data_IF_841371323418
#
_entry.id   IF_841371323418
#
_cell.length_a   1.000
_cell.length_b   1.000
_cell.length_c   1.000
_cell.angle_alpha   90.00
_cell.angle_beta   90.00
_cell.angle_gamma   90.00
#
_symmetry.space_group_name_H-M   'P 1'
#
loop_
_entity.id
_entity.type
_entity.pdbx_description
1 polymer ?
#
# COMPACT_ATOMS: atom_id res chain seq x y z
N UNK A 1 -10.28 -4.52 2.41
CA UNK A 1 -9.42 -3.80 1.70
C UNK A 1 -7.73 -3.92 1.90
N UNK A 2 -6.65 -4.05 1.12
CA UNK A 2 -5.25 -4.22 1.74
C UNK A 2 -4.83 -3.05 1.17
N UNK A 3 -5.24 -1.62 1.87
CA UNK A 3 -5.08 -0.59 2.25
C UNK A 3 -3.85 0.01 2.37
N UNK A 4 -3.13 -0.77 3.19
CA UNK A 4 -1.36 -0.78 3.57
C UNK A 4 -0.82 -0.96 2.05
N UNK A 5 -1.06 -1.99 1.29
CA UNK A 5 -0.45 -1.98 -0.24
C UNK A 5 -0.90 -1.42 -1.03
N UNK A 6 -1.97 -0.36 -1.10
CA UNK A 6 -2.61 0.45 -1.89
C UNK A 6 -1.00 2.21 -1.39
N UNK A 7 -1.57 2.21 -0.46
CA UNK A 7 -0.70 3.51 0.25
C UNK A 7 1.14 3.29 0.23
N UNK A 8 1.52 2.11 0.09
CA UNK A 8 2.93 1.93 0.19
C UNK A 8 3.27 1.51 -1.65
N UNK A 9 2.03 1.61 -2.75
CA UNK A 9 2.80 1.61 -4.12
C UNK A 9 2.93 3.38 -4.15
N UNK A 10 1.54 3.95 -3.51
CA UNK A 10 0.89 4.98 -3.95
C UNK A 10 2.26 5.96 -3.24
N UNK A 11 2.68 5.80 -2.24
CA UNK A 11 4.12 6.51 -2.31
C UNK A 11 5.31 6.22 -2.39
N UNK A 12 5.25 5.15 -3.07
CA UNK A 12 6.82 4.31 -3.92
C UNK A 12 6.39 4.92 -5.01
N UNK A 13 5.36 5.19 -5.52
CA UNK A 13 5.46 5.68 -7.49
C UNK A 13 4.97 7.15 -7.30
N UNK A 14 4.49 7.92 -6.14
CA UNK A 14 4.12 9.13 -6.18
C UNK A 14 4.39 9.67 -5.05
N UNK A 15 5.67 9.57 -3.95
CA UNK A 15 6.13 10.52 -2.99
C UNK A 15 5.78 11.87 -2.77
N UNK A 16 5.72 12.85 -3.69
CA UNK A 16 5.28 13.93 -3.75
C UNK A 16 3.95 13.94 -3.12
N UNK A 17 3.06 13.15 -2.84
CA UNK A 17 1.75 13.02 -2.45
C UNK A 17 1.81 12.91 -0.79
N UNK A 18 2.51 12.15 -0.60
CA UNK A 18 2.80 12.24 0.92
C UNK A 18 3.43 13.41 1.64
N UNK A 19 4.23 14.22 1.07
CA UNK A 19 4.61 15.61 1.19
C UNK A 19 3.22 16.73 1.41
N UNK A 20 2.40 16.69 0.22
CA UNK A 20 1.39 16.90 -0.03
C UNK A 20 0.66 17.22 1.00
N UNK A 21 -0.01 15.74 1.46
CA UNK A 21 -0.56 15.38 2.87
C UNK A 21 -0.60 15.77 4.05
N UNK A 22 0.80 16.15 4.03
CA UNK A 22 1.48 16.88 5.24
C UNK A 22 1.50 18.28 5.42
N UNK A 23 1.05 19.23 4.12
CA UNK A 23 1.07 20.50 3.70
C UNK A 23 2.69 20.90 3.63
N UNK A 24 3.16 19.64 2.87
CA UNK A 24 4.46 20.44 2.52
C UNK A 24 4.91 20.41 1.12
N UNK A 25 5.33 20.85 0.50
CA UNK A 25 5.75 21.39 -0.84
C UNK A 25 6.11 19.60 -1.84
N UNK A 26 5.70 19.33 -2.65
CA UNK A 26 5.81 17.81 -3.39
C UNK A 26 6.99 17.71 -3.89
N UNK A 27 7.87 18.82 -4.35
CA UNK A 27 9.10 18.58 -4.68
C UNK A 27 10.03 18.37 -3.87
N UNK A 28 9.84 18.74 -2.81
CA UNK A 28 10.57 17.97 -1.40
C UNK A 28 11.24 16.23 -1.56
N UNK A 29 9.96 15.70 -2.19
CA UNK A 29 10.69 14.39 -2.65
C UNK A 29 11.49 13.96 -2.81
N UNK A 30 12.30 14.68 -3.98
CA UNK A 30 13.08 14.39 -4.79
C UNK A 30 14.63 14.32 -4.11
N UNK A 31 14.28 14.70 -2.28
CA UNK A 31 15.46 14.57 -1.73
C UNK A 31 15.28 13.44 -1.21
N UNK A 32 14.18 12.13 -1.08
CA UNK A 32 13.83 11.58 0.05
C UNK A 32 13.97 9.84 -0.57
N UNK A 33 14.20 8.89 -0.39
CA UNK A 33 14.18 7.84 -0.42
C UNK A 33 12.72 6.95 0.58
N UNK A 34 11.98 6.63 -0.62
CA UNK A 34 10.79 5.59 0.05
C UNK A 34 11.14 3.86 -0.09
N UNK A 35 10.84 3.84 1.40
CA UNK A 35 11.30 1.88 1.66
C UNK A 35 10.49 1.45 2.94
N UNK A 36 9.94 0.31 2.72
CA UNK A 36 9.29 -0.42 3.99
C UNK A 36 10.69 -1.48 4.84
N UNK A 37 10.50 -0.95 6.30
CA UNK A 37 10.99 -1.37 6.82
C UNK A 37 10.64 -2.43 7.71
N UNK A 38 10.90 -3.84 7.53
CA UNK A 38 11.01 -4.84 8.55
C UNK A 38 11.58 -4.89 9.76
N UNK A 39 11.55 -4.79 11.02
CA UNK A 39 12.40 -4.64 11.82
C UNK A 39 12.06 -6.08 12.50
N UNK A 40 13.42 -7.18 11.72
CA UNK A 40 13.51 -8.56 12.34
C UNK A 40 13.57 -9.50 13.60
N UNK A 41 13.53 -8.79 14.30
CA UNK A 41 13.58 -8.89 16.09
C UNK A 41 12.88 -9.32 16.42
N UNK A 42 11.31 -8.41 16.87
CA UNK A 42 10.28 -8.29 16.88
C UNK A 42 8.65 -8.55 15.90
N UNK A 43 8.81 -9.04 14.98
CA UNK A 43 7.79 -8.83 14.07
C UNK A 43 7.13 -7.79 13.82
N UNK A 44 7.80 -6.61 14.03
CA UNK A 44 7.43 -4.90 13.46
C UNK A 44 7.92 -5.00 12.17
N UNK A 45 7.02 -3.81 11.19
CA UNK A 45 6.89 -3.81 10.27
C UNK A 45 6.71 -2.09 10.12
N UNK A 46 7.33 -1.09 9.81
CA UNK A 46 7.11 -0.09 9.69
C UNK A 46 6.21 -0.03 8.10
N UNK A 47 4.83 0.90 8.00
CA UNK A 47 4.57 0.96 6.43
C UNK A 47 5.27 1.32 5.50
N UNK A 48 5.56 2.22 6.07
CA UNK A 48 6.88 3.26 5.03
C UNK A 48 7.74 4.58 5.71
N UNK A 49 9.10 4.09 5.29
CA UNK A 49 9.99 5.37 5.70
C UNK A 49 10.42 5.98 4.96
N UNK A 50 10.33 7.45 4.87
CA UNK A 50 11.04 8.39 4.34
C UNK A 50 12.48 8.39 4.22
N UNK A 51 13.72 8.67 3.53
CA UNK A 51 15.03 8.72 4.17
C UNK A 51 15.62 9.72 3.45
N UNK A 52 15.72 10.96 4.24
CA UNK A 52 16.47 11.92 3.39
C UNK A 52 17.88 11.52 2.97
N UNK A 53 18.19 12.83 1.57
CA UNK A 53 19.84 12.21 1.22
C UNK A 53 20.76 13.49 2.04
N UNK A 54 20.58 13.88 2.89
CA UNK A 54 21.21 14.90 3.78
C UNK A 54 21.00 14.73 5.75
N UNK A 55 21.58 15.12 5.92
CA UNK A 55 21.64 15.61 7.79
C UNK A 55 20.59 15.98 8.49
N UNK A 56 20.21 17.30 7.77
CA UNK A 56 19.21 18.90 7.85
C UNK A 56 18.16 18.27 7.97
N UNK A 57 17.57 17.72 7.01
CA UNK A 57 16.10 16.72 7.25
C UNK A 57 15.76 16.09 8.06
N UNK A 58 14.56 15.35 8.35
CA UNK A 58 13.57 14.71 9.00
C UNK A 58 13.64 13.23 8.10
N UNK A 59 13.82 12.25 8.94
CA UNK A 59 13.61 10.99 8.86
C UNK A 59 11.81 11.00 9.05
N UNK A 60 11.11 10.56 7.62
CA UNK A 60 9.45 10.41 8.47
C UNK A 60 8.91 8.95 8.36
N UNK A 61 8.38 8.36 9.30
CA UNK A 61 7.89 7.18 9.57
C UNK A 61 6.48 7.13 9.09
N UNK A 62 6.03 6.46 8.52
CA UNK A 62 3.97 6.39 7.87
C UNK A 62 3.93 5.59 8.30
N UNK A 63 2.68 5.50 8.97
CA UNK A 63 1.54 4.80 9.36
C UNK A 63 0.30 4.47 8.73
N UNK A 64 -0.56 3.79 7.90
CA UNK A 64 -1.89 3.53 7.25
C UNK A 64 -2.93 2.67 8.08
N UNK A 65 -3.29 3.70 9.20
CA UNK A 65 -4.51 2.89 10.20
C UNK A 65 -5.76 3.37 10.11
N UNK A 66 -6.45 1.98 8.87
CA UNK A 66 -7.60 2.47 8.49
C UNK A 66 -8.74 1.41 9.59
N UNK A 67 -8.51 0.53 10.75
CA UNK A 67 -8.90 -0.09 11.65
C UNK A 67 -8.90 0.32 13.05
N UNK A 68 -9.78 0.68 13.17
CA UNK A 68 -9.39 1.32 15.56
C UNK A 68 -8.52 0.57 15.75
N UNK A 69 -7.55 0.67 16.09
CA UNK A 69 -6.04 0.28 17.39
C UNK A 69 -6.06 0.75 18.39
N UNK A 70 -6.30 0.87 19.64
CA UNK A 70 -6.53 1.42 20.59
C UNK A 70 -4.34 1.82 20.91
N UNK A 71 -3.73 0.89 20.87
CA UNK A 71 -2.29 0.39 20.72
C UNK A 71 -1.48 1.35 19.45
N UNK A 72 -2.16 1.70 18.62
CA UNK A 72 -1.32 2.30 17.27
C UNK A 72 -0.17 3.54 18.10
N UNK A 73 -0.35 4.08 18.88
CA UNK A 73 0.59 4.92 19.30
C UNK A 73 1.83 4.26 19.79
N UNK A 74 2.07 3.25 21.06
CA UNK A 74 2.48 2.43 21.51
C UNK A 74 3.34 1.66 20.51
N UNK A 75 2.49 1.12 18.98
CA UNK A 75 3.23 0.26 17.87
C UNK A 75 4.05 1.60 17.64
N UNK A 76 3.70 2.59 16.70
CA UNK A 76 4.41 3.43 16.50
C UNK A 76 5.66 3.86 16.81
N UNK A 77 5.73 4.03 18.23
CA UNK A 77 7.10 4.72 18.57
C UNK A 77 7.56 3.81 19.08
N UNK A 78 7.30 2.35 19.17
CA UNK A 78 8.25 1.28 19.87
C UNK A 78 8.84 0.87 18.50
N UNK A 79 8.46 0.99 17.07
CA UNK A 79 8.69 1.12 15.25
C UNK A 79 9.75 1.85 15.44
N UNK A 80 9.43 3.45 15.94
CA UNK A 80 10.51 4.52 15.43
C UNK A 80 11.53 4.24 16.36
N UNK A 81 11.43 4.33 17.61
CA UNK A 81 12.54 4.08 18.72
C UNK A 81 13.34 3.04 18.56
N UNK A 82 13.05 1.66 17.78
CA UNK A 82 13.93 0.66 17.42
C UNK A 82 14.37 0.65 16.37
N UNK A 83 14.02 1.63 15.30
CA UNK A 83 14.40 1.93 14.17
C UNK A 83 15.62 3.28 14.40
N UNK A 84 15.57 3.74 14.75
CA UNK A 84 16.68 5.31 15.90
C UNK A 84 17.45 4.40 16.00
N UNK A 85 17.38 3.31 17.08
CA UNK A 85 18.46 2.16 18.07
C UNK A 85 19.42 1.89 16.96
N UNK A 86 18.73 1.35 15.92
CA UNK A 86 19.80 0.11 15.04
C UNK A 86 20.08 1.21 13.46
N UNK A 87 19.89 2.64 13.61
CA UNK A 87 20.54 3.31 12.25
C UNK A 87 21.83 4.27 12.63
N UNK A 88 22.50 4.22 12.08
CA UNK A 88 23.71 5.10 11.97
C UNK A 88 23.40 6.66 11.57
N UNK A 89 22.19 6.73 11.07
CA UNK A 89 21.40 8.05 11.03
C UNK A 89 21.10 8.86 12.34
N UNK A 90 21.86 10.27 12.17
CA UNK A 90 21.21 11.20 13.18
C UNK A 90 20.22 12.04 12.66
N UNK A 91 19.72 11.93 11.88
CA UNK A 91 18.91 12.92 11.31
C UNK A 91 17.91 12.62 12.45
N UNK A 92 17.36 14.19 12.60
CA UNK A 92 15.51 14.19 13.31
C UNK A 92 14.50 13.17 12.38
N UNK A 93 13.78 13.27 13.28
CA UNK A 93 12.54 11.94 12.52
C UNK A 93 10.61 13.13 12.93
N UNK A 94 10.11 12.52 12.52
CA UNK A 94 8.15 12.96 12.47
C UNK A 94 8.10 11.61 12.36
N UNK A 95 7.15 11.04 12.37
CA UNK A 95 5.99 9.84 12.73
C UNK A 95 4.42 10.67 11.52
N UNK A 96 3.82 10.05 10.69
CA UNK A 96 2.68 10.45 10.09
C UNK A 96 1.88 9.30 9.98
N UNK A 97 0.86 9.75 10.61
CA UNK A 97 -0.62 8.48 10.45
C UNK A 97 -1.63 9.16 9.70
N UNK A 98 -1.52 8.35 8.56
CA UNK A 98 -2.84 8.02 7.58
C UNK A 98 -4.18 7.56 8.17
N UNK A 99 -5.39 8.49 8.97
CA UNK A 99 -6.46 7.55 8.88
C UNK A 99 -7.59 8.00 8.05
N UNK A 100 -8.51 7.19 7.65
CA UNK A 100 -9.91 7.18 6.91
C UNK A 100 -10.60 8.39 7.24
N UNK A 101 -10.85 8.00 8.39
CA UNK A 101 -11.67 9.96 9.62
C UNK A 101 -10.95 9.50 10.53
N UNK A 102 -11.40 11.13 11.47
CA UNK A 102 -10.89 10.94 12.77
C UNK A 102 -11.39 9.80 13.83
N UNK A 103 -12.93 9.36 13.39
CA UNK A 103 -13.37 8.26 14.36
C UNK A 103 -12.72 7.07 14.61
N UNK A 104 -11.85 6.77 13.72
CA UNK A 104 -10.78 5.56 13.80
C UNK A 104 -9.59 5.67 14.87
N UNK A 105 -9.39 7.22 14.87
CA UNK A 105 -8.42 7.35 15.69
C UNK A 105 -8.92 7.25 17.50
N UNK A 106 -8.65 6.15 18.19
CA UNK A 106 -8.99 5.78 18.89
C UNK A 106 -8.01 5.90 19.85
N UNK A 107 -6.59 5.76 19.71
CA UNK A 107 -5.34 5.59 20.52
C UNK A 107 -5.55 5.79 21.82
N UNK A 108 -4.47 5.18 22.74
CA UNK A 108 -4.35 5.68 23.88
C UNK A 108 -3.12 6.53 23.81
N UNK A 109 -3.91 7.92 23.96
CA UNK A 109 -2.78 9.04 24.11
C UNK A 109 -2.27 9.48 25.34
N UNK A 110 -2.50 9.39 26.64
CA UNK A 110 -1.93 9.95 27.82
C UNK A 110 -0.26 9.52 28.19
N UNK A 111 -0.36 8.27 27.67
CA UNK A 111 1.18 8.08 27.77
C UNK A 111 2.53 8.29 26.88
N UNK A 112 1.70 8.90 25.57
CA UNK A 112 2.30 9.63 24.82
C UNK A 112 2.15 10.79 24.34
N UNK A 113 1.44 11.48 25.75
CA UNK A 113 1.32 13.39 25.35
C UNK A 113 2.18 13.75 25.09
N UNK A 114 3.77 13.66 25.17
CA UNK A 114 4.64 15.02 25.38
C UNK A 114 5.20 14.69 23.45
N UNK A 115 5.14 13.66 23.20
CA UNK A 115 5.21 13.24 21.97
C UNK A 115 4.20 13.80 20.90
N UNK A 116 3.07 13.29 21.16
CA UNK A 116 2.12 13.81 20.30
C UNK A 116 1.72 15.56 20.30
N UNK A 117 2.00 15.90 21.47
CA UNK A 117 2.12 17.54 21.48
C UNK A 117 3.23 18.61 21.19
N UNK A 118 4.36 17.74 20.71
CA UNK A 118 5.53 18.05 20.40
C UNK A 118 5.72 18.38 18.78
N UNK A 119 4.48 18.33 18.13
CA UNK A 119 4.42 18.19 16.67
C UNK A 119 5.53 17.08 15.66
N UNK A 120 6.00 16.25 16.63
CA UNK A 120 6.78 15.25 16.12
C UNK A 120 5.94 14.07 15.80
N UNK A 121 4.14 14.00 15.99
CA UNK A 121 3.47 13.35 15.04
C UNK A 121 2.35 13.85 14.43
N UNK A 122 1.86 13.91 13.09
CA UNK A 122 0.99 14.49 12.52
C UNK A 122 0.42 13.41 11.90
N UNK A 123 -0.96 13.92 12.67
CA UNK A 123 -2.65 12.95 12.15
C UNK A 123 -3.00 13.44 11.03
N UNK A 124 -2.73 13.01 10.20
CA UNK A 124 -3.78 13.05 8.23
C UNK A 124 -5.16 11.88 8.81
N UNK A 125 -6.27 12.90 8.34
CA UNK A 125 -7.54 12.10 8.28
C UNK A 125 -8.24 12.83 7.09
N UNK A 126 -8.29 11.56 5.89
CA UNK A 126 -8.38 11.82 4.95
C UNK A 126 -9.72 12.87 4.81
N UNK A 127 -10.88 12.19 5.23
CA UNK A 127 -12.28 12.79 5.07
C UNK A 127 -12.27 14.09 5.58
N UNK A 128 -11.13 15.13 6.17
CA UNK A 128 -11.20 16.04 6.65
C UNK A 128 -10.01 16.81 5.91
N UNK A 129 -9.79 16.05 4.54
CA UNK A 129 -8.93 17.16 3.76
C UNK A 129 -9.74 17.99 2.79
N UNK A 130 -10.07 19.34 2.92
CA UNK A 130 -10.77 20.18 2.32
C UNK A 130 -10.10 20.39 1.09
N UNK A 131 -11.54 20.38 0.33
CA UNK A 131 -10.89 20.69 -1.19
C UNK A 131 -11.30 22.10 -1.26
N UNK A 132 -9.60 22.58 -0.81
CA UNK A 132 -9.51 23.84 -1.38
C UNK A 132 -9.31 23.93 -3.13
N UNK A 133 -9.66 25.24 -4.08
CA UNK A 133 -10.60 24.78 -5.02
C UNK A 133 -9.01 24.49 -6.47
N UNK A 134 -7.88 23.98 -6.26
CA UNK A 134 -6.91 23.45 -6.66
C UNK A 134 -6.43 22.23 -5.69
N UNK A 135 -6.86 21.26 -5.65
CA UNK A 135 -6.18 20.12 -4.77
C UNK A 135 -5.79 19.33 -6.24
N UNK A 136 -4.26 19.14 -6.12
CA UNK A 136 -3.62 18.09 -6.72
C UNK A 136 -4.04 16.51 -7.07
N UNK A 137 -4.32 16.08 -7.92
CA UNK A 137 -4.95 14.87 -8.81
C UNK A 137 -4.71 13.69 -7.79
N UNK A 138 -3.30 14.01 -7.17
CA UNK A 138 -2.42 13.20 -5.97
C UNK A 138 -3.50 12.83 -5.04
N UNK A 139 -3.55 14.16 -4.39
CA UNK A 139 -4.91 13.82 -2.97
C UNK A 139 -6.28 13.74 -3.25
N UNK A 140 -6.96 14.00 -4.83
CA UNK A 140 -8.27 13.25 -4.62
C UNK A 140 -7.68 12.14 -5.12
N UNK A 141 -6.61 11.70 -5.60
CA UNK A 141 -6.61 10.11 -5.93
C UNK A 141 -6.33 9.20 -4.90
N UNK A 142 -5.96 9.69 -3.68
CA UNK A 142 -6.16 9.35 -2.49
C UNK A 142 -7.31 8.96 -1.83
N UNK A 143 -7.75 10.21 -1.87
CA UNK A 143 -9.74 10.55 -1.36
C UNK A 143 -10.70 9.40 -1.72
N UNK A 144 -10.14 8.92 -3.36
CA UNK A 144 -10.96 8.08 -3.93
C UNK A 144 -10.92 6.11 -3.10
N UNK A 145 -9.79 6.51 -2.04
CA UNK A 145 -9.78 4.99 -1.39
C UNK A 145 -11.00 5.25 0.08
N UNK A 146 -11.26 6.21 0.33
CA UNK A 146 -12.55 6.38 1.30
C UNK A 146 -13.87 6.77 0.80
N UNK A 147 -13.41 6.71 -0.66
CA UNK A 147 -15.15 7.53 -1.46
C UNK A 147 -16.08 6.28 -1.31
N UNK A 148 -17.22 6.88 -1.29
CA UNK A 148 -18.49 5.26 -1.26
C UNK A 148 -18.37 5.00 -2.11
N UNK A 149 -18.99 3.42 -2.35
CA UNK A 149 -18.77 2.50 -3.06
C UNK A 149 -19.85 2.62 -4.52
N UNK A 150 -20.69 3.26 -4.10
CA UNK A 150 -21.77 3.98 -4.93
C UNK A 150 -21.51 5.10 -5.60
N UNK A 151 -20.43 5.79 -5.45
CA UNK A 151 -20.12 7.39 -6.01
C UNK A 151 -18.60 6.77 -6.80
N UNK A 152 -17.67 6.06 -6.33
CA UNK A 152 -16.48 5.71 -6.53
C UNK A 152 -16.26 5.50 -8.24
N UNK A 153 -16.80 5.09 -8.36
CA UNK A 153 -16.86 4.50 -10.02
C UNK A 153 -17.20 5.67 -10.96
N UNK A 154 -17.52 6.94 -10.46
CA UNK A 154 -18.15 8.08 -11.36
C UNK A 154 -16.75 8.51 -11.11
N UNK A 155 -16.67 9.28 -9.73
CA UNK A 155 -15.65 9.95 -9.10
C UNK A 155 -14.17 9.00 -9.93
N UNK A 156 -13.53 7.91 -9.84
CA UNK A 156 -12.66 7.32 -10.91
C UNK A 156 -12.41 7.86 -11.85
N UNK A 157 -13.40 7.87 -12.84
CA UNK A 157 -13.85 8.22 -13.85
C UNK A 157 -13.27 9.51 -14.42
N UNK A 158 -14.00 10.56 -13.56
CA UNK A 158 -13.73 12.16 -13.29
C UNK A 158 -12.40 12.07 -13.22
N UNK A 159 -11.68 11.41 -12.42
CA UNK A 159 -9.67 11.98 -12.23
C UNK A 159 -8.98 10.84 -13.25
N UNK A 160 -9.52 9.77 -13.74
CA UNK A 160 -8.89 9.74 -15.31
C UNK A 160 -9.32 10.49 -16.09
N UNK A 161 -10.00 11.20 -16.86
CA UNK A 161 -10.51 12.66 -17.66
C UNK A 161 -9.23 13.70 -17.08
N UNK A 162 -9.54 13.74 -16.20
CA UNK A 162 -8.87 15.23 -15.13
C UNK A 162 -6.89 14.70 -15.52
N UNK A 163 -6.49 13.44 -15.20
CA UNK A 163 -5.41 13.40 -15.39
C UNK A 163 -5.00 13.40 -16.58
N UNK A 164 -5.60 12.96 -17.97
CA UNK A 164 -5.18 12.95 -19.16
C UNK A 164 -5.32 14.63 -19.76
N UNK A 165 -5.97 15.15 -19.34
CA UNK A 165 -6.37 16.83 -19.42
C UNK A 165 -4.90 17.32 -18.52
N UNK A 166 -4.80 17.10 -17.80
CA UNK A 166 -4.00 18.11 -16.82
C UNK A 166 -1.87 17.55 -16.88
N UNK A 167 -2.24 16.26 -16.63
CA UNK A 167 -0.70 16.17 -16.73
C UNK A 167 -0.26 15.29 -18.28
N UNK A 168 0.84 16.37 -18.64
CA UNK A 168 1.49 16.20 -19.86
C UNK A 168 2.46 15.32 -19.80
N UNK A 169 3.25 14.58 -18.90
CA UNK A 169 4.20 13.44 -18.82
C UNK A 169 3.37 12.37 -19.14
N UNK A 170 3.15 11.58 -19.95
CA UNK A 170 2.90 10.24 -20.46
C UNK A 170 3.22 8.99 -19.51
N UNK A 171 4.32 9.58 -18.42
CA UNK A 171 4.51 8.60 -17.70
C UNK A 171 3.70 8.55 -16.33
N UNK A 172 3.84 9.59 -15.79
CA UNK A 172 3.37 10.23 -14.81
C UNK A 172 1.44 10.27 -14.82
N UNK A 173 1.19 10.08 -15.67
CA UNK A 173 0.02 10.38 -16.39
C UNK A 173 -0.51 8.57 -16.15
N UNK A 174 0.07 7.87 -16.98
CA UNK A 174 -0.27 5.99 -17.14
C UNK A 174 -0.62 5.57 -15.80
N UNK A 175 0.91 6.36 -15.07
CA UNK A 175 1.00 5.75 -13.36
C UNK A 175 -0.12 5.92 -12.51
N UNK A 176 -0.72 7.13 -12.58
CA UNK A 176 -2.07 7.86 -11.71
C UNK A 176 -2.75 6.95 -12.25
N UNK A 177 -3.54 6.85 -13.82
CA UNK A 177 -4.42 6.06 -14.08
C UNK A 177 -4.53 4.87 -13.65
N UNK A 178 -3.04 4.38 -13.60
CA UNK A 178 -3.04 2.76 -13.12
C UNK A 178 -2.98 2.38 -11.56
N UNK A 179 -2.87 3.80 -10.36
CA UNK A 179 -3.29 3.80 -9.54
C UNK A 179 -4.76 3.89 -8.72
N UNK A 180 -5.29 4.58 -9.63
CA UNK A 180 -7.01 5.00 -9.88
C UNK A 180 -7.74 3.52 -10.21
N UNK A 181 -7.18 2.81 -11.01
CA UNK A 181 -7.73 1.44 -12.06
C UNK A 181 -7.09 0.24 -10.36
N UNK A 182 -6.13 0.44 -10.06
CA UNK A 182 -5.74 0.09 -8.73
C UNK A 182 -6.45 -0.16 -7.23
N UNK A 183 -7.09 1.34 -6.92
CA UNK A 183 -7.90 1.75 -5.70
C UNK A 183 -9.37 0.90 -6.48
N UNK A 184 -9.76 1.08 -7.32
CA UNK A 184 -11.12 0.47 -7.84
C UNK A 184 -11.25 -0.84 -7.82
N UNK A 185 -10.30 -1.83 -8.17
CA UNK A 185 -10.12 -3.34 -8.20
C UNK A 185 -10.34 -3.45 -6.51
N UNK A 186 -9.70 -2.91 -6.36
CA UNK A 186 -9.51 -3.60 -4.61
C UNK A 186 -10.70 -2.94 -3.72
N UNK A 187 -11.35 -1.72 -4.58
CA UNK A 187 -12.36 -1.48 -3.77
C UNK A 187 -14.23 -2.26 -4.27
N UNK A 188 -13.62 -2.80 -5.57
CA UNK A 188 -15.05 -3.94 -6.35
C UNK A 188 -14.35 -5.44 -5.79
N UNK A 189 -13.94 -5.86 -5.19
CA UNK A 189 -13.46 -7.12 -5.39
C UNK A 189 -14.10 -8.65 -6.02
N UNK A 190 -15.77 -8.27 -5.86
CA UNK A 190 -16.62 -8.59 -6.42
C UNK A 190 -17.07 -8.74 -7.87
N UNK A 191 -16.17 -7.75 -8.64
CA UNK A 191 -17.09 -6.68 -10.01
C UNK A 191 -16.06 -7.47 -10.95
N UNK A 192 -16.90 -8.04 -11.81
CA UNK A 192 -15.56 -8.48 -13.07
C UNK A 192 -15.17 -7.76 -13.97
N UNK A 193 -13.71 -7.41 -14.22
CA UNK A 193 -13.23 -6.83 -15.05
C UNK A 193 -13.39 -6.37 -16.09
N UNK A 194 -14.88 -6.54 -16.94
CA UNK A 194 -14.87 -6.32 -18.28
C UNK A 194 -16.18 -4.68 -17.40
N UNK A 195 -16.32 -5.08 -16.56
CA UNK A 195 -17.86 -4.11 -15.22
C UNK A 195 -16.70 -2.84 -15.00
N UNK A 196 -15.63 -3.10 -14.76
CA UNK A 196 -14.47 -2.63 -13.97
C UNK A 196 -13.98 -1.13 -15.35
N UNK A 197 -13.96 -2.12 -16.80
CA UNK A 197 -13.87 -1.55 -17.15
C UNK A 197 -14.59 -0.27 -18.24
N UNK A 198 -15.74 -0.82 -18.45
CA UNK A 198 -16.91 -0.03 -19.10
C UNK A 198 -17.13 0.97 -17.47
N UNK A 199 -17.30 0.48 -16.07
CA UNK A 199 -17.29 1.64 -15.25
C UNK A 199 -16.22 3.03 -14.90
N UNK A 200 -14.87 2.65 -15.54
CA UNK A 200 -13.86 3.67 -16.00
C UNK A 200 -13.92 4.02 -17.41
N UNK A 201 -13.98 3.64 -18.13
CA UNK A 201 -14.53 3.77 -19.69
C UNK A 201 -13.19 4.08 -20.46
N UNK A 202 -12.57 2.31 -19.94
CA UNK A 202 -10.93 1.84 -20.12
C UNK A 202 -11.30 0.99 -21.49
N UNK A 203 -10.18 1.26 -22.33
CA UNK A 203 -10.77 0.27 -23.28
C UNK A 203 -9.96 -1.12 -23.48
N UNK A 204 -8.71 -0.81 -22.67
CA UNK A 204 -7.36 -1.66 -22.59
C UNK A 204 -6.94 -1.74 -21.24
N UNK A 205 -7.49 -2.46 -20.41
CA UNK A 205 -6.74 -2.62 -19.28
C UNK A 205 -6.09 -4.12 -19.24
N UNK A 206 -6.10 -4.85 -20.37
CA UNK A 206 -5.11 -5.98 -20.52
C UNK A 206 -3.68 -5.45 -20.43
N UNK A 207 -3.28 -4.36 -20.66
CA UNK A 207 -1.68 -4.00 -20.70
C UNK A 207 -1.37 -3.10 -19.30
N UNK A 208 -2.16 -3.04 -18.42
CA UNK A 208 -2.28 -2.70 -17.11
C UNK A 208 -1.03 -4.02 -16.74
N UNK A 209 -0.37 -3.19 -15.60
CA UNK A 209 0.61 -3.89 -14.59
C UNK A 209 -0.28 -4.63 -13.42
N UNK A 210 -1.09 -4.52 -13.16
CA UNK A 210 -1.65 -4.95 -11.98
C UNK A 210 -2.81 -5.65 -12.53
N UNK A 211 -3.06 -6.52 -13.54
CA UNK A 211 -3.53 -7.31 -14.43
C UNK A 211 -2.79 -8.41 -14.43
N UNK A 212 -1.49 -7.95 -15.19
CA UNK A 212 -0.57 -8.85 -15.19
C UNK A 212 0.19 -9.75 -14.45
N UNK A 213 0.45 -8.80 -13.11
CA UNK A 213 0.69 -8.90 -11.54
C UNK A 213 -0.22 -10.24 -11.17
N UNK A 214 -2.07 -9.77 -11.09
CA UNK A 214 -2.80 -10.62 -10.48
C UNK A 214 -3.14 -11.88 -11.55
N UNK A 215 -2.89 -11.60 -12.77
CA UNK A 215 -2.62 -12.80 -13.85
C UNK A 215 -1.71 -13.81 -13.12
N UNK A 216 -0.55 -12.80 -12.95
CA UNK A 216 0.77 -13.91 -12.76
C UNK A 216 0.29 -14.75 -11.47
N UNK A 217 0.06 -13.88 -10.29
CA UNK A 217 -0.54 -14.25 -9.03
C UNK A 217 -1.51 -15.59 -9.20
N UNK A 218 -2.63 -15.27 -10.07
CA UNK A 218 -3.23 -16.70 -10.09
C UNK A 218 -3.13 -17.72 -10.61
N UNK A 219 -2.23 -17.08 -11.48
CA UNK A 219 -1.87 -18.64 -12.43
C UNK A 219 -0.59 -19.65 -11.34
N UNK A 220 -0.46 -18.79 -10.54
CA UNK A 220 0.63 -19.79 -9.70
C UNK A 220 0.27 -19.94 -8.58
N UNK A 221 -0.83 -19.37 -7.83
CA UNK A 221 -1.62 -20.03 -6.61
C UNK A 221 -2.81 -20.88 -7.39
N UNK A 222 -3.15 -21.50 -8.86
CA UNK A 222 -3.52 -22.60 -9.11
C UNK A 222 -2.57 -23.69 -9.75
N UNK A 223 -1.26 -22.91 -10.29
CA UNK A 223 -0.45 -24.33 -9.93
C UNK A 223 0.27 -25.02 -8.81
N UNK A 224 0.15 -24.24 -7.35
CA UNK A 224 -0.14 -24.87 -6.08
C UNK A 224 -1.00 -25.47 -5.80
N UNK A 225 -2.26 -24.93 -6.16
CA UNK A 225 -3.72 -25.96 -5.93
C UNK A 225 -3.28 -27.42 -6.40
N UNK A 226 -3.11 -27.29 -7.47
CA UNK A 226 -2.86 -28.68 -8.34
C UNK A 226 -1.56 -29.59 -7.78
N UNK A 227 -0.45 -29.55 -7.00
CA UNK A 227 0.54 -30.02 -5.73
C UNK A 227 0.03 -31.18 -5.62
N UNK A 228 -1.11 -31.08 -4.76
CA UNK A 228 -1.69 -32.16 -4.24
C UNK A 228 -2.08 -33.05 -4.42
N UNK A 229 -2.84 -33.11 -5.77
CA UNK A 229 -3.44 -33.88 -6.77
C UNK A 229 -2.45 -34.12 -7.34
N UNK A 230 -1.32 -34.11 -7.97
CA UNK A 230 0.10 -34.29 -8.77
C UNK A 230 0.57 -35.71 -7.99
N UNK A 231 0.96 -34.87 -6.10
CA UNK A 231 1.47 -36.06 -5.51
C UNK A 231 0.03 -37.01 -5.26
N UNK A 232 -0.84 -37.37 -5.07
CA UNK A 232 -1.99 -38.23 -5.13
C UNK A 232 -1.65 -39.14 -6.31
N UNK A 233 -1.19 -38.98 -7.34
CA UNK A 233 -0.90 -39.34 -8.19
C UNK A 233 0.77 -39.91 -8.64
N UNK A 234 1.28 -40.02 -7.85
CA UNK A 234 2.94 -40.31 -7.67
C UNK A 234 3.91 -39.75 -7.90
N UNK A 235 3.40 -38.22 -8.25
CA UNK A 235 4.58 -37.86 -8.99
C UNK A 235 5.74 -37.23 -7.59
N UNK A 236 6.89 -37.17 -8.25
CA UNK A 236 7.83 -36.82 -6.71
C UNK A 236 7.50 -34.81 -7.49
N UNK A 237 8.55 -34.35 -5.98
CA UNK A 237 8.29 -32.92 -5.88
C UNK A 237 9.39 -32.29 -6.68
N UNK A 238 10.28 -33.13 -7.59
CA UNK A 238 11.09 -32.12 -8.53
C UNK A 238 10.41 -32.67 -9.91
N UNK A 239 9.69 -33.29 -9.93
CA UNK A 239 8.62 -33.97 -11.43
C UNK A 239 7.74 -32.54 -11.44
N UNK A 240 7.09 -32.35 -10.12
CA UNK A 240 5.94 -31.02 -9.94
C UNK A 240 6.54 -29.81 -10.30
N UNK A 241 7.54 -29.63 -9.03
CA UNK A 241 8.25 -28.15 -10.05
C UNK A 241 8.59 -28.17 -10.87
N UNK A 242 9.14 -29.14 -11.79
CA UNK A 242 9.55 -28.99 -13.68
C UNK A 242 8.52 -28.63 -14.20
N UNK A 243 7.36 -29.62 -14.14
CA UNK A 243 6.59 -29.95 -15.03
C UNK A 243 5.69 -28.50 -15.01
N UNK A 244 5.31 -27.87 -13.35
CA UNK A 244 4.92 -26.75 -13.08
C UNK A 244 5.40 -25.32 -13.60
N UNK A 245 6.44 -25.73 -13.10
CA UNK A 245 7.63 -24.29 -13.36
C UNK A 245 7.69 -23.61 -12.20
N UNK A 246 7.38 -24.47 -11.49
CA UNK A 246 7.73 -23.56 -9.91
C UNK A 246 8.87 -23.62 -9.26
N UNK A 247 9.21 -23.28 -8.34
CA UNK A 247 10.16 -23.06 -6.78
C UNK A 247 10.21 -24.41 -6.40
N UNK A 248 11.01 -25.29 -5.98
CA UNK A 248 11.06 -26.29 -5.96
C UNK A 248 10.99 -26.48 -4.36
N UNK A 249 10.72 -25.24 -3.52
CA UNK A 249 10.91 -25.45 -2.11
C UNK A 249 9.41 -24.96 -1.69
N UNK A 250 8.73 -24.22 -2.82
CA UNK A 250 7.31 -23.36 -2.70
C UNK A 250 6.61 -25.27 -2.74
N UNK A 251 6.89 -26.13 -3.88
CA UNK A 251 6.00 -27.48 -3.72
C UNK A 251 6.36 -28.56 -2.59
N UNK A 252 7.59 -28.07 -1.75
CA UNK A 252 7.89 -28.53 -0.50
C UNK A 252 7.02 -28.41 0.51
N UNK A 253 6.80 -26.83 0.82
CA UNK A 253 6.11 -26.60 1.59
C UNK A 253 4.40 -26.74 1.42
N UNK A 254 3.82 -26.76 0.33
CA UNK A 254 2.68 -27.71 0.01
C UNK A 254 2.32 -28.85 0.16
N UNK A 255 3.68 -29.96 0.64
CA UNK A 255 3.75 -30.92 0.37
C UNK A 255 3.55 -31.35 2.13
N UNK A 256 4.40 -30.72 2.83
CA UNK A 256 4.56 -30.96 4.10
C UNK A 256 3.16 -30.65 5.09
N UNK A 257 2.79 -29.01 4.21
CA UNK A 257 1.47 -29.21 4.88
C UNK A 257 0.05 -29.63 4.82
N UNK A 258 0.01 -30.83 3.82
CA UNK A 258 -1.15 -31.84 3.92
C UNK A 258 -0.44 -33.06 4.39
N UNK A 259 0.60 -33.52 4.39
CA UNK A 259 1.25 -34.64 5.55
C UNK A 259 0.70 -34.29 6.62
N UNK A 260 0.60 -33.19 7.14
CA UNK A 260 0.02 -32.51 8.88
C UNK A 260 -1.17 -32.42 8.87
N UNK A 261 -2.12 -32.62 7.77
CA UNK A 261 -3.38 -32.89 8.11
C UNK A 261 -4.05 -33.98 7.88
N UNK A 262 -3.13 -35.21 7.44
CA UNK A 262 -3.59 -36.05 7.20
C UNK A 262 -3.60 -36.82 8.99
N UNK A 263 -2.55 -36.40 9.33
CA UNK A 263 -2.23 -36.97 10.55
C UNK A 263 -3.10 -36.49 11.63
N UNK A 264 -4.49 -35.65 11.61
CA UNK A 264 -5.13 -34.95 12.46
C UNK A 264 -6.62 -35.73 12.12
#
# INVERSE_FOLDING_TARGET
MKTDSIFYRLFQSFPGIFFELIDQSPTIANIYQFSSVEVKQLAFRIDGVFLPNNDTLPIYFVEVQFQPDKKIYSRLFTEIFLYLDKTELLNNWQGVIVYPSKSIDIGETERYIELLTSQRVKRVYLDELNSKDEQSIGIETVKLVIEPETTAGMKARELIVLARQQITDEITQRDIIQLIETIIIYKFPKVSRKEIEQMLGLSDLKQTKVYQEGKQEGKQEGKLEAVPFMLSLGATVEQIAEQLGLDIEQVRQVAQSQQSQQQK
#
